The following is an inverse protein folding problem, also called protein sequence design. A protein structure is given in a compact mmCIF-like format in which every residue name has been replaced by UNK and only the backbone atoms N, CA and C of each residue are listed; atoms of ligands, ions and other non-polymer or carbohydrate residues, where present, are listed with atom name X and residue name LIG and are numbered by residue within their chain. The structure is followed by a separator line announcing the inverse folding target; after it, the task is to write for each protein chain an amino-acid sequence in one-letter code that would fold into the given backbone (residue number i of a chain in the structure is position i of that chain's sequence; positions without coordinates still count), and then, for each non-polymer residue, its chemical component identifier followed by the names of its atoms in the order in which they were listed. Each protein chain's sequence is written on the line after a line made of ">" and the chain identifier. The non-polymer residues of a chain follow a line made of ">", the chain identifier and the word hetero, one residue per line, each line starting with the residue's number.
data_IF_820347641643
#
_entry.id   IF_820347641643
#
_cell.length_a   1.000
_cell.length_b   1.000
_cell.length_c   1.000
_cell.angle_alpha   90.00
_cell.angle_beta   90.00
_cell.angle_gamma   90.00
#
_symmetry.space_group_name_H-M   'P 1'
#
loop_
_entity.id
_entity.type
_entity.pdbx_description
1 polymer ?
#
# COMPACT_ATOMS: atom_id res chain seq x y z
N UNK A 1 -21.15 -43.67 7.24
CA UNK A 1 -22.09 -42.85 8.02
C UNK A 1 -22.93 -42.74 7.13
N UNK A 2 -24.84 -42.46 7.69
CA UNK A 2 -25.63 -42.37 7.07
C UNK A 2 -25.62 -40.61 6.64
N UNK A 3 -26.15 -39.91 6.07
CA UNK A 3 -26.35 -38.57 6.13
C UNK A 3 -27.62 -38.27 6.90
N UNK A 4 -28.93 -38.78 6.72
CA UNK A 4 -29.16 -38.82 7.33
C UNK A 4 -29.53 -38.75 9.29
N UNK A 5 -28.67 -38.92 9.61
CA UNK A 5 -27.89 -39.01 11.14
C UNK A 5 -26.90 -38.17 11.40
N UNK A 6 -26.31 -37.49 10.07
CA UNK A 6 -25.32 -36.46 10.59
C UNK A 6 -26.41 -34.93 10.44
N UNK A 7 -27.47 -34.73 9.60
CA UNK A 7 -28.49 -33.69 9.55
C UNK A 7 -29.22 -33.76 10.59
N UNK A 8 -30.10 -34.60 11.31
CA UNK A 8 -30.27 -34.98 12.50
C UNK A 8 -29.81 -34.44 13.63
N UNK A 9 -28.08 -34.71 13.90
CA UNK A 9 -27.82 -34.03 14.87
C UNK A 9 -27.30 -32.80 14.55
N UNK A 10 -27.44 -32.21 13.35
CA UNK A 10 -26.91 -30.63 13.25
C UNK A 10 -27.91 -30.13 13.55
N UNK A 11 -29.21 -30.22 12.83
CA UNK A 11 -30.30 -29.76 13.59
C UNK A 11 -30.52 -28.85 15.00
N UNK A 12 -30.14 -30.70 15.97
CA UNK A 12 -30.27 -30.55 17.21
C UNK A 12 -29.32 -29.52 17.96
N UNK A 13 -27.82 -29.18 17.40
CA UNK A 13 -27.09 -28.37 17.70
C UNK A 13 -27.47 -26.79 17.07
N UNK A 14 -28.12 -26.93 16.48
CA UNK A 14 -28.67 -25.24 15.91
C UNK A 14 -29.18 -24.48 16.79
N UNK A 15 -28.90 -23.61 17.56
CA UNK A 15 -29.27 -22.75 18.91
C UNK A 15 -30.02 -21.15 18.25
N UNK A 16 -31.09 -20.59 18.39
CA UNK A 16 -31.13 -19.27 18.14
C UNK A 16 -32.40 -19.64 17.18
N UNK A 17 -33.00 -18.43 16.90
CA UNK A 17 -33.83 -17.95 16.02
C UNK A 17 -33.40 -18.19 14.52
N UNK A 18 -32.41 -17.39 14.55
CA UNK A 18 -31.77 -16.84 12.74
C UNK A 18 -31.59 -18.72 11.90
N UNK A 19 -30.73 -19.72 13.11
CA UNK A 19 -29.92 -20.89 12.60
C UNK A 19 -31.55 -21.87 12.55
N UNK A 20 -32.51 -21.59 13.58
CA UNK A 20 -33.51 -22.62 12.87
C UNK A 20 -34.56 -22.50 12.24
N UNK A 21 -34.56 -20.92 11.42
CA UNK A 21 -35.34 -20.72 10.92
C UNK A 21 -34.64 -20.84 9.39
N UNK A 22 -33.49 -20.20 9.02
CA UNK A 22 -32.66 -20.60 7.97
C UNK A 22 -32.71 -22.00 7.78
N UNK A 23 -32.57 -22.72 8.62
CA UNK A 23 -32.26 -24.68 8.40
C UNK A 23 -33.78 -24.95 7.56
N UNK A 24 -34.91 -24.60 8.55
CA UNK A 24 -36.16 -24.94 8.27
C UNK A 24 -36.51 -24.19 6.49
N UNK A 25 -36.10 -23.30 6.29
CA UNK A 25 -36.30 -22.74 4.72
C UNK A 25 -35.22 -22.81 3.74
N UNK A 26 -33.99 -24.14 3.81
CA UNK A 26 -32.72 -24.38 3.16
C UNK A 26 -33.13 -25.56 2.64
N UNK A 27 -33.94 -26.07 2.36
CA UNK A 27 -34.45 -27.77 1.99
C UNK A 27 -33.57 -28.62 1.59
N UNK A 28 -32.40 -29.00 2.82
CA UNK A 28 -31.05 -29.64 2.53
C UNK A 28 -31.66 -31.26 2.74
N UNK A 29 -31.13 -31.96 1.90
CA UNK A 29 -31.20 -33.21 1.83
C UNK A 29 -30.18 -33.88 2.25
N UNK A 30 -29.04 -33.55 2.37
CA UNK A 30 -27.83 -34.39 2.15
C UNK A 30 -26.16 -33.59 2.63
N UNK A 31 -25.43 -34.25 3.37
CA UNK A 31 -24.88 -33.77 4.04
C UNK A 31 -23.75 -32.89 2.87
N UNK A 32 -23.76 -32.79 1.82
CA UNK A 32 -22.98 -31.89 1.20
C UNK A 32 -23.75 -30.75 0.81
N UNK A 33 -24.95 -30.69 0.70
CA UNK A 33 -26.01 -29.48 0.32
C UNK A 33 -25.64 -28.76 2.07
N UNK A 34 -25.90 -29.50 3.30
CA UNK A 34 -25.64 -28.78 3.86
C UNK A 34 -24.12 -28.13 3.95
N UNK A 35 -23.42 -28.77 4.06
CA UNK A 35 -21.75 -27.89 3.69
C UNK A 35 -21.90 -26.58 2.79
N UNK A 36 -22.19 -26.86 1.38
CA UNK A 36 -22.16 -25.95 0.64
C UNK A 36 -22.96 -24.70 0.72
N UNK A 37 -23.94 -24.55 1.49
CA UNK A 37 -25.10 -23.65 1.77
C UNK A 37 -24.61 -22.73 3.20
N UNK A 38 -24.52 -23.97 4.41
CA UNK A 38 -23.90 -23.61 5.30
C UNK A 38 -22.68 -22.08 5.44
N UNK A 39 -21.74 -22.88 4.44
CA UNK A 39 -20.34 -21.84 4.11
C UNK A 39 -20.87 -20.97 3.84
N UNK A 40 -21.47 -21.07 2.10
CA UNK A 40 -22.25 -19.68 1.92
C UNK A 40 -23.25 -18.94 2.49
N UNK A 41 -23.60 -19.16 3.80
CA UNK A 41 -24.94 -18.49 4.05
C UNK A 41 -23.77 -17.50 5.53
N UNK A 42 -22.96 -18.63 6.08
CA UNK A 42 -22.61 -17.98 7.68
C UNK A 42 -21.43 -18.05 7.37
N UNK A 43 -20.33 -18.59 6.79
CA UNK A 43 -18.72 -18.91 6.55
C UNK A 43 -18.38 -17.58 5.38
N UNK A 44 -19.09 -18.07 4.28
CA UNK A 44 -18.39 -17.16 3.28
C UNK A 44 -18.85 -15.83 3.39
N UNK A 45 -18.31 -14.78 3.75
CA UNK A 45 -18.97 -13.15 3.12
C UNK A 45 -19.23 -13.26 2.03
N UNK A 46 -20.44 -12.98 1.63
CA UNK A 46 -20.82 -12.28 -0.37
C UNK A 46 -19.84 -10.86 -0.35
N UNK A 47 -19.24 -11.09 -1.40
CA UNK A 47 -19.22 -9.74 -2.09
C UNK A 47 -19.94 -8.66 -1.39
N UNK A 48 -20.98 -8.68 -1.25
CA UNK A 48 -21.93 -7.33 -0.82
C UNK A 48 -21.52 -7.14 0.99
N UNK A 49 -21.50 -8.15 1.40
CA UNK A 49 -20.63 -8.43 3.24
C UNK A 49 -19.18 -7.66 2.97
N UNK A 50 -18.02 -8.65 2.24
CA UNK A 50 -17.10 -8.01 2.12
C UNK A 50 -16.79 -6.55 1.75
N UNK A 51 -17.45 -5.75 0.81
CA UNK A 51 -18.15 -4.45 0.26
C UNK A 51 -18.38 -3.84 1.67
N UNK A 52 -19.51 -3.79 2.34
CA UNK A 52 -19.82 -2.99 3.40
C UNK A 52 -18.44 -3.38 4.40
N UNK A 53 -18.00 -4.20 5.04
CA UNK A 53 -16.93 -4.16 5.43
C UNK A 53 -15.87 -3.35 5.23
N UNK A 54 -15.40 -3.28 3.83
CA UNK A 54 -14.69 -2.45 3.74
C UNK A 54 -14.60 -1.18 3.23
N UNK A 55 -16.02 -0.66 3.33
CA UNK A 55 -16.82 0.63 3.39
C UNK A 55 -16.15 1.48 4.77
N UNK A 56 -16.23 0.81 5.50
CA UNK A 56 -16.91 0.45 7.09
C UNK A 56 -15.86 0.54 7.61
N UNK A 57 -14.19 -0.18 7.06
CA UNK A 57 -13.05 -0.59 7.86
C UNK A 57 -12.53 0.99 7.82
N UNK A 58 -11.86 1.03 8.89
CA UNK A 58 -11.22 1.94 9.87
C UNK A 58 -10.34 1.59 10.38
N UNK A 59 -8.89 2.13 10.67
CA UNK A 59 -7.68 1.52 11.41
C UNK A 59 -7.93 1.67 13.22
N UNK A 60 -7.72 1.07 13.56
CA UNK A 60 -7.99 0.72 15.25
C UNK A 60 -6.77 1.75 15.62
N UNK A 61 -6.80 2.47 17.04
CA UNK A 61 -5.55 3.32 17.42
C UNK A 61 -4.03 2.40 17.81
N UNK A 62 -4.26 1.56 17.87
CA UNK A 62 -3.36 0.48 18.19
C UNK A 62 -3.23 -0.60 17.20
N UNK A 63 -3.49 0.01 16.16
CA UNK A 63 -3.32 -1.01 14.98
C UNK A 63 -2.09 -0.84 13.73
N UNK A 64 -1.42 -1.66 13.64
CA UNK A 64 -0.10 -1.11 13.36
C UNK A 64 -0.22 -0.25 11.40
N UNK A 65 0.36 0.21 10.89
CA UNK A 65 0.25 0.30 9.45
C UNK A 65 0.21 -0.59 8.51
N UNK A 66 0.89 -1.84 8.73
CA UNK A 66 1.13 -3.55 8.06
C UNK A 66 -0.24 -4.17 8.78
N UNK A 67 -0.60 -4.32 9.98
CA UNK A 67 -1.57 -4.55 9.83
C UNK A 67 -2.88 -4.40 9.39
N UNK A 68 -2.78 -2.82 9.24
CA UNK A 68 -4.22 -2.15 8.87
C UNK A 68 -4.14 -2.63 7.20
N UNK A 69 -2.91 -2.44 6.54
CA UNK A 69 -2.59 -2.60 5.33
C UNK A 69 -3.25 -4.19 4.83
N UNK A 70 -2.27 -4.52 5.54
CA UNK A 70 -2.71 -6.05 5.01
C UNK A 70 -4.07 -6.73 5.09
N UNK A 71 -4.67 -6.53 5.99
CA UNK A 71 -6.26 -6.13 5.95
C UNK A 71 -7.19 -5.69 4.77
N UNK A 72 -6.89 -4.28 4.71
CA UNK A 72 -6.87 -4.27 3.26
C UNK A 72 -7.05 -4.57 2.19
N UNK A 73 -6.03 -5.22 2.09
CA UNK A 73 -5.32 -5.75 0.82
C UNK A 73 -6.44 -7.03 0.72
N UNK A 74 -6.35 -7.98 1.90
CA UNK A 74 -7.27 -9.18 2.07
C UNK A 74 -8.53 -9.02 1.44
N UNK A 75 -9.30 -8.11 1.89
CA UNK A 75 -10.60 -7.16 1.64
C UNK A 75 -11.18 -7.43 0.14
N UNK A 76 -9.78 -6.44 -0.24
CA UNK A 76 -9.94 -6.15 -1.92
C UNK A 76 -9.44 -7.66 -2.77
N UNK A 77 -8.73 -7.88 -2.01
CA UNK A 77 -8.13 -9.45 -2.80
C UNK A 77 -9.84 -10.41 -2.75
N UNK A 78 -10.13 -10.37 -1.69
CA UNK A 78 -11.59 -11.52 -1.59
C UNK A 78 -12.75 -10.62 -2.63
N UNK A 79 -12.65 -8.89 -2.98
CA UNK A 79 -13.48 -9.05 -3.73
C UNK A 79 -12.70 -8.84 -5.46
N UNK A 80 -11.76 -9.61 -5.77
CA UNK A 80 -10.96 -9.54 -6.46
C UNK A 80 -10.39 -8.22 -7.20
N UNK A 81 -10.96 -7.14 -6.42
CA UNK A 81 -10.12 -5.44 -6.85
C UNK A 81 -8.57 -5.52 -6.99
N UNK A 82 -7.71 -5.45 -8.45
CA UNK A 82 -6.47 -5.23 -7.92
C UNK A 82 -5.87 -4.35 -8.86
N UNK A 83 -6.85 -3.36 -8.55
CA UNK A 83 -6.61 -1.62 -8.62
C UNK A 83 -5.40 -1.02 -7.44
N UNK A 84 -4.15 -1.13 -8.01
CA UNK A 84 -3.24 -0.44 -6.72
C UNK A 84 -3.63 0.57 -6.60
N UNK A 85 -4.25 1.89 -7.37
CA UNK A 85 -5.15 3.04 -6.75
C UNK A 85 -6.11 3.23 -6.42
N UNK A 86 -7.04 2.04 -6.55
CA UNK A 86 -8.46 2.16 -5.56
C UNK A 86 -8.03 1.36 -4.32
N UNK A 87 -7.41 0.26 -4.41
CA UNK A 87 -6.94 -0.42 -2.86
C UNK A 87 -6.08 0.97 -2.24
N UNK A 88 -5.41 1.67 -2.43
CA UNK A 88 -4.71 2.66 -1.98
C UNK A 88 -5.57 3.80 -1.30
N UNK A 89 -6.60 4.53 -2.33
CA UNK A 89 -7.42 4.77 -1.48
C UNK A 89 -8.66 4.77 -0.24
N UNK A 90 -8.89 3.35 -0.30
CA UNK A 90 -9.66 2.53 0.87
C UNK A 90 -9.01 2.19 2.13
N UNK A 91 -7.31 2.44 1.73
CA UNK A 91 -6.17 2.06 3.21
C UNK A 91 -5.79 3.36 3.40
N UNK A 92 -5.70 4.48 2.46
CA UNK A 92 -5.70 5.99 2.95
C UNK A 92 -6.71 6.43 4.07
N UNK A 93 -8.36 6.64 3.33
CA UNK A 93 -9.51 6.47 4.17
C UNK A 93 -9.41 6.26 5.56
N UNK A 94 -9.55 4.75 5.45
CA UNK A 94 -9.32 4.36 7.00
C UNK A 94 -7.76 4.83 7.88
N UNK A 95 -7.09 5.28 7.35
CA UNK A 95 -6.07 5.85 8.75
C UNK A 95 -6.44 6.94 9.64
N UNK A 96 -6.53 6.41 10.50
CA UNK A 96 -7.27 7.74 11.54
C UNK A 96 -6.49 8.37 12.48
N UNK A 97 -4.97 7.73 12.55
CA UNK A 97 -3.55 8.29 12.93
C UNK A 97 -3.40 9.37 12.00
N UNK A 98 -3.24 10.43 12.71
CA UNK A 98 -2.76 11.87 12.39
C UNK A 98 -1.39 11.64 12.26
N UNK A 99 -0.31 11.20 12.84
CA UNK A 99 1.19 11.37 12.81
C UNK A 99 1.73 10.20 11.08
N UNK A 100 0.86 9.25 11.07
CA UNK A 100 1.01 8.35 9.81
C UNK A 100 0.68 9.02 9.17
N UNK A 101 -0.93 9.67 8.31
CA UNK A 101 -1.54 10.73 8.00
C UNK A 101 -0.34 11.50 7.22
N UNK A 102 0.30 12.21 8.44
CA UNK A 102 1.49 13.34 7.50
C UNK A 102 2.63 12.71 6.93
N UNK A 103 3.03 11.18 7.98
CA UNK A 103 4.17 10.77 6.58
C UNK A 103 3.88 10.30 5.33
N UNK A 104 2.09 10.07 4.94
CA UNK A 104 1.80 9.20 3.60
C UNK A 104 2.45 10.42 2.77
N UNK A 105 1.70 11.81 3.17
CA UNK A 105 1.14 12.91 2.33
C UNK A 105 2.69 13.48 2.25
N UNK A 106 3.71 13.34 3.11
CA UNK A 106 5.15 13.32 2.97
C UNK A 106 6.12 12.45 1.68
N UNK A 107 5.70 11.37 2.01
CA UNK A 107 6.09 9.86 1.25
C UNK A 107 5.93 9.94 -0.29
N UNK A 108 4.69 10.97 -0.83
CA UNK A 108 4.37 10.73 -2.24
C UNK A 108 3.77 9.28 -2.48
N UNK A 109 3.74 8.39 -1.38
CA UNK A 109 3.41 7.10 -1.82
C UNK A 109 2.55 6.82 -2.33
N UNK A 110 2.17 6.02 -3.58
CA UNK A 110 1.06 5.69 -4.39
C UNK A 110 0.50 3.95 -4.41
N UNK A 111 1.00 3.10 -3.48
CA UNK A 111 0.09 1.66 -3.46
C UNK A 111 0.43 1.83 -1.65
N UNK A 112 -0.36 0.65 -1.38
CA UNK A 112 -0.14 0.61 0.10
C UNK A 112 1.13 -0.36 0.85
N UNK A 113 1.58 -0.78 -0.50
CA UNK A 113 3.35 -1.74 -0.04
C UNK A 113 3.99 -0.11 0.52
N UNK A 114 4.06 0.54 -0.26
CA UNK A 114 4.95 1.64 -0.40
C UNK A 114 4.99 2.63 0.91
N UNK A 115 3.22 2.77 1.07
CA UNK A 115 3.01 3.48 2.71
C UNK A 115 3.10 2.85 3.57
N UNK A 116 3.20 1.38 3.44
CA UNK A 116 4.10 0.56 4.81
C UNK A 116 5.32 0.82 4.85
N UNK A 117 5.86 0.59 3.97
CA UNK A 117 7.42 0.50 4.14
C UNK A 117 7.32 2.48 4.56
N UNK A 118 7.00 3.41 4.31
CA UNK A 118 7.52 4.72 4.24
C UNK A 118 6.88 4.77 5.84
N UNK A 119 6.27 4.45 6.68
CA UNK A 119 5.06 4.23 7.70
C UNK A 119 6.41 3.26 8.79
N UNK A 120 6.73 2.06 8.32
CA UNK A 120 7.71 1.39 9.17
C UNK A 120 9.18 1.92 9.38
N UNK A 121 9.65 3.09 8.39
CA UNK A 121 10.89 3.56 8.86
C UNK A 121 10.63 4.83 9.15
N UNK A 122 9.27 5.56 9.33
CA UNK A 122 9.89 6.46 10.58
C UNK A 122 8.95 6.36 11.45
N UNK A 123 8.24 4.94 11.88
CA UNK A 123 7.97 4.14 12.91
C UNK A 123 9.12 4.38 14.20
N UNK A 124 9.83 4.14 13.53
CA UNK A 124 11.49 4.09 14.80
C UNK A 124 12.12 5.72 15.02
N UNK A 125 10.88 6.84 14.79
CA UNK A 125 10.98 8.11 15.27
C UNK A 125 10.11 8.16 15.90
N UNK A 126 8.93 7.51 15.94
CA UNK A 126 7.46 8.21 16.70
C UNK A 126 7.56 7.74 18.02
N UNK A 127 8.49 7.03 18.77
CA UNK A 127 7.88 6.59 19.97
C UNK A 127 8.73 7.86 20.77
N UNK A 128 9.32 8.49 20.76
CA UNK A 128 10.00 9.25 21.96
C UNK A 128 8.86 11.01 21.14
N UNK A 129 8.65 11.12 22.55
CA UNK A 129 8.00 13.22 22.63
C UNK A 129 6.38 12.95 22.85
N UNK A 130 5.93 12.38 23.65
CA UNK A 130 5.10 12.56 24.46
C UNK A 130 5.44 14.10 25.98
N UNK A 131 5.89 14.74 25.75
CA UNK A 131 5.77 16.26 26.31
C UNK A 131 6.57 17.10 25.64
N UNK A 132 5.65 18.42 25.09
CA UNK A 132 5.68 19.74 25.15
C UNK A 132 7.42 19.85 24.34
N UNK A 133 7.41 20.10 22.79
CA UNK A 133 8.04 21.05 22.55
C UNK A 133 7.35 21.71 21.16
N UNK A 134 7.38 22.82 20.65
CA UNK A 134 6.79 23.80 19.42
C UNK A 134 8.41 23.86 18.54
N UNK A 135 8.06 23.41 17.32
CA UNK A 135 9.00 24.18 16.26
C UNK A 135 10.48 22.88 15.98
N UNK A 136 9.75 21.07 15.93
CA UNK A 136 11.41 20.68 15.40
C UNK A 136 10.84 20.37 14.10
N UNK A 137 10.06 20.15 13.40
CA UNK A 137 10.34 19.51 11.46
C UNK A 137 10.20 20.47 11.04
N UNK A 138 10.70 21.65 10.99
CA UNK A 138 11.69 22.42 10.25
C UNK A 138 12.83 22.31 10.67
N UNK A 139 13.74 22.09 11.77
CA UNK A 139 15.34 21.63 11.78
C UNK A 139 15.67 20.37 11.26
N UNK A 140 14.63 19.38 11.83
CA UNK A 140 14.73 17.55 10.59
C UNK A 140 14.76 17.81 9.24
N UNK A 141 13.77 18.69 8.74
CA UNK A 141 13.57 19.25 7.42
C UNK A 141 14.63 19.22 6.89
N UNK A 142 15.44 20.63 7.42
CA UNK A 142 16.88 21.92 7.06
C UNK A 142 17.57 20.42 7.32
N UNK A 143 17.91 19.90 8.50
CA UNK A 143 18.93 18.48 8.44
C UNK A 143 18.74 17.71 7.28
N UNK A 144 17.85 16.70 7.06
CA UNK A 144 17.78 16.56 5.54
C UNK A 144 18.40 17.01 4.30
N UNK A 145 17.66 18.07 4.35
CA UNK A 145 18.17 19.27 3.05
C UNK A 145 19.73 18.99 3.35
N UNK A 146 20.24 19.45 4.04
CA UNK A 146 21.84 20.13 4.82
C UNK A 146 22.47 18.57 4.39
N UNK A 147 22.26 17.82 4.75
CA UNK A 147 22.81 16.52 4.79
C UNK A 147 22.90 16.24 3.04
N UNK A 148 22.00 16.02 2.42
CA UNK A 148 21.35 15.97 0.74
C UNK A 148 22.43 16.92 -0.05
N UNK A 149 22.24 18.40 0.18
CA UNK A 149 23.76 19.43 -0.33
C UNK A 149 24.70 18.97 0.40
N UNK A 150 25.14 18.80 1.44
CA UNK A 150 26.25 18.56 1.68
C UNK A 150 27.02 17.24 1.17
N UNK A 151 26.27 15.89 0.87
CA UNK A 151 26.39 14.98 0.33
C UNK A 151 26.83 15.47 -1.14
N UNK A 152 25.98 16.15 -2.03
CA UNK A 152 25.94 16.36 -3.38
C UNK A 152 27.54 16.88 -3.55
N UNK A 153 27.74 18.56 -2.94
CA UNK A 153 29.31 18.88 -2.69
C UNK A 153 30.29 18.22 -2.24
N UNK A 154 30.02 17.54 -1.73
CA UNK A 154 31.53 16.23 -1.37
C UNK A 154 31.66 15.60 -2.37
N UNK A 155 30.15 14.94 -3.36
CA UNK A 155 31.04 14.84 -5.04
C UNK A 155 31.73 15.81 -5.93
N UNK A 156 31.61 17.08 -5.41
CA UNK A 156 31.96 17.99 -6.54
C UNK A 156 33.17 18.34 -6.11
N UNK A 157 33.81 18.21 -4.92
CA UNK A 157 34.98 18.57 -4.10
C UNK A 157 35.93 17.36 -4.26
N UNK A 158 35.58 15.86 -4.05
CA UNK A 158 36.46 14.59 -4.60
C UNK A 158 36.80 14.59 -6.05
N UNK A 159 36.19 15.50 -7.02
CA UNK A 159 36.36 15.22 -8.32
C UNK A 159 37.90 16.18 -8.61
N UNK A 160 37.79 17.10 -7.70
CA UNK A 160 38.72 18.33 -7.97
C UNK A 160 40.33 18.32 -7.09
N UNK A 161 40.23 17.47 -6.20
CA UNK A 161 41.38 17.36 -5.39
C UNK A 161 42.14 15.96 -5.79
N UNK A 162 41.79 15.44 -7.25
CA UNK A 162 42.95 14.91 -7.88
C UNK A 162 43.57 15.21 -9.50
N UNK A 163 43.83 16.29 -9.34
CA UNK A 163 45.02 16.68 -10.23
C UNK A 163 46.08 18.08 -9.64
N UNK A 164 47.24 17.65 -9.76
CA UNK A 164 48.47 18.16 -9.26
C UNK A 164 49.52 17.55 -8.76
N UNK A 165 50.44 17.10 -9.11
CA UNK A 165 51.73 17.97 -10.15
C UNK A 165 52.25 16.48 -11.03
N UNK A 166 53.53 16.55 -11.86
CA UNK A 166 53.64 17.39 -13.05
C UNK A 166 54.18 16.39 -13.86
N UNK A 167 53.94 16.38 -14.93
CA UNK A 167 54.84 16.12 -16.39
C UNK A 167 54.16 16.13 -17.72
N UNK A 168 54.36 17.06 -18.37
CA UNK A 168 54.19 17.08 -19.97
C UNK A 168 52.54 17.22 -20.64
N UNK A 169 52.41 17.90 -22.02
CA UNK A 169 51.52 17.54 -22.60
C UNK A 169 51.10 17.02 -23.90
N UNK A 170 50.48 16.19 -24.31
CA UNK A 170 49.92 16.10 -25.51
C UNK A 170 48.34 15.56 -25.17
N UNK A 171 46.86 16.84 -25.82
CA UNK A 171 45.97 16.51 -26.11
C UNK A 171 44.76 14.95 -25.74
N UNK A 172 43.71 15.36 -25.79
CA UNK A 172 43.03 14.31 -26.31
C UNK A 172 41.94 14.95 -27.17
N UNK A 173 41.60 13.87 -28.30
CA UNK A 173 40.36 13.47 -29.48
C UNK A 173 39.04 13.86 -28.72
N UNK A 174 38.29 14.62 -28.87
CA UNK A 174 37.02 14.57 -28.59
C UNK A 174 36.36 12.95 -29.59
N UNK A 175 35.34 12.78 -28.96
CA UNK A 175 33.85 12.57 -29.26
C UNK A 175 33.25 11.11 -28.77
N UNK A 176 31.66 10.57 -29.05
CA UNK A 176 30.80 11.46 -28.46
C UNK A 176 29.53 10.52 -27.48
N UNK A 177 29.04 10.60 -26.84
CA UNK A 177 27.93 9.67 -26.48
C UNK A 177 26.52 10.42 -25.93
N UNK A 178 26.18 11.55 -26.43
CA UNK A 178 24.57 12.30 -25.97
C UNK A 178 24.03 12.61 -27.31
N UNK A 179 23.21 11.24 -27.57
CA UNK A 179 22.12 11.52 -28.37
C UNK A 179 21.04 10.11 -27.65
N UNK A 180 19.78 11.28 -27.15
CA UNK A 180 18.43 10.46 -26.79
C UNK A 180 17.81 11.62 -25.58
N UNK A 181 17.88 12.86 -25.77
CA UNK A 181 16.79 13.58 -25.27
C UNK A 181 16.28 14.99 -25.90
N UNK A 182 15.58 14.36 -27.31
CA UNK A 182 14.64 15.59 -27.61
C UNK A 182 13.32 14.86 -28.38
N UNK A 183 12.26 14.75 -27.54
CA UNK A 183 11.14 14.85 -28.01
C UNK A 183 9.97 15.26 -27.12
N UNK A 184 10.05 16.62 -27.17
CA UNK A 184 8.65 17.18 -27.05
C UNK A 184 8.96 18.99 -27.85
N UNK A 185 8.36 18.96 -29.08
CA UNK A 185 7.69 19.95 -29.39
C UNK A 185 7.64 19.89 -31.32
N UNK A 186 6.42 19.62 -32.35
CA UNK A 186 6.32 19.49 -33.12
C UNK A 186 6.09 21.23 -33.21
N UNK A 187 6.68 21.69 -34.66
CA UNK A 187 5.17 21.30 -35.77
C UNK A 187 5.66 21.77 -37.25
N UNK A 188 4.88 20.95 -37.82
CA UNK A 188 5.16 21.15 -39.69
C UNK A 188 5.95 22.34 -40.96
N UNK A 189 6.12 20.97 -41.92
CA UNK A 189 5.50 21.45 -42.92
C UNK A 189 5.94 20.83 -44.57
N UNK A 190 5.41 20.14 -44.62
CA UNK A 190 5.41 19.59 -46.20
C UNK A 190 6.30 19.62 -47.38
N UNK A 191 7.40 19.39 -48.08
CA UNK A 191 6.65 18.98 -49.57
C UNK A 191 8.26 18.10 -50.12
N UNK A 192 7.14 16.36 -50.47
CA UNK A 192 7.40 16.27 -52.20
C UNK A 192 9.65 15.92 -52.65
N UNK A 193 9.57 14.38 -52.28
CA UNK A 193 9.92 13.68 -53.42
C UNK A 193 10.11 14.22 -55.00
N UNK A 194 11.20 13.49 -56.00
CA UNK A 194 10.84 12.20 -56.36
C UNK A 194 11.62 10.93 -55.81
#
# INVERSE_FOLDING_TARGET
>A
MRDDLRLTAFEQCLKGKTGQEWWYNSRIENFRQLKDQFHNRFLSQTPAQIWNRLKSAKGNRDESAEEWGDRILRLCEALNYKEPRMQYEFFYDGIRNKKMRAVLNASMASSIEESMYSIALQERSLTEEDDEFAETTTLATLCLILALTVLSSSWILTTSSQMDAPCAPPAPRVRPFLRLLQSTFQPSVTLFRP
#
